data_IF_831189924894
#
_entry.id   IF_831189924894
#
_cell.length_a   1.000
_cell.length_b   1.000
_cell.length_c   1.000
_cell.angle_alpha   90.00
_cell.angle_beta   90.00
_cell.angle_gamma   90.00
#
_symmetry.space_group_name_H-M   'P 1'
#
loop_
_entity.id
_entity.type
_entity.pdbx_description
1 polymer ?
#
# COMPACT_ATOMS: atom_id res chain seq x y z
N UNK A 1 -18.05 -8.63 -3.56
CA UNK A 1 -16.74 -8.86 -4.13
C UNK A 1 -16.22 -8.18 -5.22
N UNK A 2 -14.89 -8.26 -5.21
CA UNK A 2 -14.33 -6.96 -6.61
C UNK A 2 -14.96 -8.02 -8.13
N UNK A 3 -14.71 -9.13 -7.97
CA UNK A 3 -15.15 -9.87 -9.56
C UNK A 3 -16.63 -9.74 -9.91
N UNK A 4 -17.25 -9.04 -8.83
CA UNK A 4 -18.50 -8.69 -9.97
C UNK A 4 -18.35 -6.99 -10.48
N UNK A 5 -17.68 -6.29 -10.31
CA UNK A 5 -16.82 -5.16 -11.10
C UNK A 5 -16.32 -5.54 -12.18
N UNK A 6 -16.05 -6.32 -12.17
CA UNK A 6 -14.99 -6.70 -13.75
C UNK A 6 -13.66 -6.45 -13.29
N UNK A 7 -13.41 -6.17 -11.87
CA UNK A 7 -11.89 -5.52 -11.51
C UNK A 7 -10.85 -7.05 -11.39
N UNK A 8 -9.55 -7.14 -11.80
CA UNK A 8 -8.64 -8.43 -11.56
C UNK A 8 -8.13 -7.55 -10.86
N UNK A 9 -7.22 -8.20 -9.96
CA UNK A 9 -6.08 -7.77 -8.87
C UNK A 9 -4.74 -8.74 -9.71
N UNK A 10 -3.71 -8.14 -10.21
CA UNK A 10 -2.21 -8.76 -10.74
C UNK A 10 -1.06 -8.60 -9.31
N UNK A 11 -0.99 -9.33 -8.50
CA UNK A 11 0.55 -9.17 -7.57
C UNK A 11 1.57 -8.97 -8.91
N UNK A 12 2.36 -7.67 -8.70
CA UNK A 12 3.45 -7.13 -9.77
C UNK A 12 5.21 -8.13 -9.29
N UNK A 13 5.14 -8.95 -8.38
CA UNK A 13 5.46 -9.68 -7.40
C UNK A 13 7.09 -8.43 -7.29
N UNK A 14 7.03 -7.28 -7.16
CA UNK A 14 7.61 -5.96 -6.97
C UNK A 14 7.41 -4.97 -7.14
N UNK A 15 8.59 -4.02 -7.58
CA UNK A 15 7.91 -2.55 -7.41
C UNK A 15 8.13 -1.98 -9.33
N UNK A 16 8.60 -2.50 -10.18
CA UNK A 16 8.09 -2.80 -11.58
C UNK A 16 7.55 -2.33 -12.32
N UNK A 17 6.68 -1.62 -12.08
CA UNK A 17 5.32 -1.46 -12.42
C UNK A 17 5.07 -0.38 -14.03
N UNK A 18 6.36 -0.37 -14.46
CA UNK A 18 6.30 0.59 -15.43
C UNK A 18 5.77 -0.23 -17.11
N UNK A 19 6.31 -1.25 -17.16
CA UNK A 19 5.89 -1.83 -18.68
C UNK A 19 4.43 -2.44 -18.07
N UNK A 20 3.99 -2.61 -16.81
CA UNK A 20 2.55 -2.62 -17.20
C UNK A 20 1.48 -1.09 -17.31
N UNK A 21 2.24 -0.17 -16.82
CA UNK A 21 1.61 1.18 -16.47
C UNK A 21 1.19 1.62 -18.24
N UNK A 22 2.71 1.57 -19.32
CA UNK A 22 2.51 1.87 -20.45
C UNK A 22 1.83 0.96 -21.41
N UNK A 23 1.82 -0.07 -21.11
CA UNK A 23 0.72 -1.13 -21.98
C UNK A 23 -0.63 -0.95 -21.72
N UNK A 24 -1.33 -0.63 -20.33
CA UNK A 24 -2.21 -0.82 -19.60
C UNK A 24 -3.07 0.91 -20.42
N UNK A 25 -2.05 1.93 -20.39
CA UNK A 25 -2.06 3.31 -20.65
C UNK A 25 -2.66 3.12 -22.20
N UNK A 26 -1.91 2.74 -22.72
CA UNK A 26 -1.49 2.91 -24.51
C UNK A 26 -3.11 1.99 -24.78
N UNK A 27 -3.33 0.86 -24.28
CA UNK A 27 -4.40 0.19 -24.66
C UNK A 27 -6.19 0.77 -24.00
N UNK A 28 -5.67 2.05 -23.27
CA UNK A 28 -6.94 2.25 -22.93
C UNK A 28 -7.82 1.72 -21.64
N UNK A 29 -6.97 0.51 -20.71
CA UNK A 29 -7.70 -0.33 -20.04
C UNK A 29 -7.48 0.56 -18.58
N UNK A 30 -8.80 0.67 -17.31
CA UNK A 30 -8.65 1.80 -16.75
C UNK A 30 -8.03 0.72 -15.34
N UNK A 31 -6.89 1.48 -14.79
CA UNK A 31 -6.31 0.76 -13.73
C UNK A 31 -6.20 1.70 -12.73
N UNK A 32 -5.53 0.75 -11.07
CA UNK A 32 -4.95 1.66 -10.43
C UNK A 32 -3.55 0.49 -9.47
N UNK A 33 -2.52 1.42 -9.18
CA UNK A 33 -1.69 0.72 -8.38
C UNK A 33 -1.67 0.51 -7.17
N UNK A 34 -1.54 -0.03 -6.08
CA UNK A 34 -1.32 -0.15 -4.93
C UNK A 34 0.27 -0.54 -4.58
N UNK A 35 1.18 0.31 -4.05
CA UNK A 35 2.35 0.17 -3.51
C UNK A 35 2.46 0.70 -1.74
N UNK A 36 3.55 0.03 -1.64
CA UNK A 36 4.24 0.90 -0.10
C UNK A 36 4.54 2.31 -0.26
N UNK A 37 4.62 3.21 0.63
CA UNK A 37 5.06 3.91 0.91
C UNK A 37 6.90 4.05 1.27
N UNK A 38 6.96 3.06 1.71
CA UNK A 38 8.18 2.53 2.58
C UNK A 38 8.96 3.52 3.17
N UNK A 39 8.58 4.33 4.00
CA UNK A 39 8.81 4.97 5.36
C UNK A 39 10.62 5.16 5.74
N UNK A 40 11.62 6.12 5.86
CA UNK A 40 12.60 6.02 5.83
C UNK A 40 13.00 6.91 7.25
N UNK A 41 14.16 6.28 8.14
CA UNK A 41 14.23 7.48 9.11
C UNK A 41 15.20 8.49 8.48
N UNK A 42 14.97 9.83 9.12
CA UNK A 42 15.65 10.84 8.61
C UNK A 42 15.71 11.17 7.11
N UNK A 43 14.76 10.25 6.18
CA UNK A 43 14.60 10.75 4.78
C UNK A 43 13.98 10.54 3.94
N UNK A 44 13.51 10.78 2.51
CA UNK A 44 12.41 10.97 2.33
C UNK A 44 11.96 9.13 1.79
N UNK A 45 10.41 9.06 1.70
CA UNK A 45 10.29 7.96 1.55
C UNK A 45 10.50 7.29 0.46
N UNK A 46 10.91 6.12 0.23
CA UNK A 46 11.09 5.27 -0.94
C UNK A 46 9.89 5.16 -2.06
N UNK A 47 8.60 5.28 -1.80
CA UNK A 47 7.58 5.90 -2.60
C UNK A 47 7.17 6.93 -3.01
N UNK A 48 7.67 7.95 -2.62
CA UNK A 48 8.05 9.73 -2.83
C UNK A 48 7.93 9.49 -4.24
N UNK A 49 9.52 9.02 -4.47
CA UNK A 49 9.93 9.15 -5.72
C UNK A 49 9.34 7.90 -7.11
N UNK A 50 9.01 6.81 -6.30
CA UNK A 50 7.90 5.50 -6.86
C UNK A 50 7.32 6.42 -7.54
N UNK A 51 6.39 7.26 -6.52
CA UNK A 51 4.81 7.83 -6.86
C UNK A 51 5.21 8.34 -8.19
N UNK A 52 6.05 9.63 -7.79
CA UNK A 52 6.33 10.69 -8.92
C UNK A 52 6.60 9.74 -10.35
N UNK A 53 7.37 8.92 -10.45
CA UNK A 53 8.33 8.34 -11.48
C UNK A 53 6.45 7.42 -11.85
N UNK A 54 5.77 7.14 -11.77
CA UNK A 54 4.94 6.30 -11.93
C UNK A 54 3.91 7.52 -13.27
N UNK A 55 3.37 8.44 -12.34
CA UNK A 55 3.21 9.31 -12.79
C UNK A 55 3.71 10.25 -13.87
N UNK A 56 5.14 10.70 -14.41
CA UNK A 56 5.77 10.60 -15.09
C UNK A 56 5.35 9.41 -16.37
N UNK A 57 5.49 8.29 -15.75
CA UNK A 57 5.41 7.03 -16.81
C UNK A 57 4.04 7.21 -17.78
N UNK A 58 2.95 7.67 -16.88
CA UNK A 58 1.39 7.49 -17.36
C UNK A 58 1.53 8.77 -18.68
N UNK A 59 2.14 10.17 -17.95
CA UNK A 59 2.00 11.39 -18.39
C UNK A 59 2.47 11.48 -19.87
N UNK A 60 3.91 10.22 -19.75
CA UNK A 60 4.71 9.98 -21.11
C UNK A 60 3.86 9.48 -21.92
N UNK A 61 3.08 8.25 -21.38
CA UNK A 61 2.35 7.28 -22.47
C UNK A 61 1.35 7.98 -22.70
N UNK A 62 0.23 8.82 -22.60
CA UNK A 62 -0.83 9.43 -22.84
C UNK A 62 -0.35 10.79 -23.85
N UNK A 63 0.88 11.17 -23.56
CA UNK A 63 1.34 12.70 -24.54
C UNK A 63 2.43 12.36 -25.56
N UNK A 64 2.95 11.58 -26.15
CA UNK A 64 3.96 11.18 -26.80
C UNK A 64 5.44 11.34 -26.15
N UNK A 65 5.39 10.52 -25.32
CA UNK A 65 6.82 11.29 -24.30
C UNK A 65 7.29 12.23 -23.46
N UNK A 66 6.23 13.47 -23.53
CA UNK A 66 6.22 14.55 -22.63
C UNK A 66 5.88 14.48 -21.35
N UNK A 67 5.83 15.27 -20.90
CA UNK A 67 5.26 15.28 -19.26
C UNK A 67 4.93 16.72 -19.36
N UNK A 68 3.53 17.54 -18.92
CA UNK A 68 3.13 18.79 -19.05
C UNK A 68 3.35 19.59 -17.94
N UNK A 69 3.85 20.72 -18.71
CA UNK A 69 4.13 21.58 -17.62
C UNK A 69 3.89 22.32 -16.46
N UNK A 70 2.32 21.79 -16.17
CA UNK A 70 1.97 21.85 -14.88
C UNK A 70 2.34 20.82 -14.09
N UNK A 71 2.02 19.65 -14.77
CA UNK A 71 2.42 18.53 -13.73
C UNK A 71 3.57 17.88 -13.75
N UNK A 72 4.80 18.58 -14.14
CA UNK A 72 6.00 18.65 -14.06
C UNK A 72 6.26 19.77 -13.14
N UNK A 73 5.36 20.80 -12.46
CA UNK A 73 5.74 21.79 -11.20
C UNK A 73 5.26 20.86 -10.06
N UNK A 74 4.08 20.39 -10.37
CA UNK A 74 3.24 19.98 -9.30
C UNK A 74 4.50 18.42 -8.74
N UNK A 75 5.31 17.72 -9.75
CA UNK A 75 6.43 16.85 -9.38
C UNK A 75 7.51 17.35 -8.98
N UNK A 76 7.93 18.93 -8.96
CA UNK A 76 9.02 19.32 -8.25
C UNK A 76 8.32 19.62 -6.49
N UNK A 77 7.37 19.99 -6.49
CA UNK A 77 6.84 19.94 -5.14
C UNK A 77 7.58 18.62 -4.12
N UNK A 78 8.60 18.86 -2.71
CA UNK A 78 9.07 17.55 -2.09
C UNK A 78 8.05 17.67 -1.07
N UNK A 79 6.89 17.97 -1.02
CA UNK A 79 5.86 18.10 0.30
C UNK A 79 5.01 16.34 -0.07
N UNK A 80 5.03 15.84 0.80
CA UNK A 80 4.97 14.35 0.89
C UNK A 80 3.61 14.09 0.49
N UNK A 81 2.43 14.98 1.11
CA UNK A 81 0.94 14.86 0.94
C UNK A 81 0.68 15.03 -0.34
N UNK A 82 1.24 16.35 -0.82
CA UNK A 82 1.01 16.85 -1.72
C UNK A 82 1.59 15.37 -3.14
N UNK A 83 2.44 15.46 -2.90
CA UNK A 83 2.86 14.15 -3.82
C UNK A 83 1.77 12.42 -3.82
N UNK A 84 1.36 12.09 -2.86
CA UNK A 84 0.39 11.18 -2.33
C UNK A 84 -1.16 11.93 -2.87
N UNK A 85 -1.50 13.08 -2.50
CA UNK A 85 -2.64 13.32 -3.54
C UNK A 85 -2.27 13.23 -5.19
N UNK A 86 -1.17 13.88 -5.66
CA UNK A 86 -1.11 13.82 -6.89
C UNK A 86 -0.73 12.63 -7.70
N UNK A 87 -0.43 11.37 -6.43
CA UNK A 87 -0.27 10.28 -7.59
C UNK A 87 -1.99 9.16 -7.21
N UNK A 88 -2.80 9.80 -6.38
CA UNK A 88 -3.95 9.57 -6.24
C UNK A 88 -4.53 9.99 -7.32
N UNK A 89 -4.46 11.01 -8.53
CA UNK A 89 -5.18 11.83 -9.34
C UNK A 89 -4.81 10.85 -10.41
N UNK A 90 -3.64 9.68 -10.60
CA UNK A 90 -3.14 9.13 -12.35
C UNK A 90 -3.69 7.74 -11.84
N UNK A 91 -4.45 7.47 -10.52
CA UNK A 91 -4.76 6.19 -9.63
C UNK A 91 -2.97 5.26 -9.31
N UNK A 92 -2.24 5.95 -8.60
CA UNK A 92 -0.99 5.38 -7.56
C UNK A 92 -1.84 5.72 -6.32
N UNK A 93 -2.24 4.28 -5.94
CA UNK A 93 -2.12 5.15 -3.89
C UNK A 93 -1.37 3.91 -3.51
N UNK A 94 -0.76 5.02 -2.07
CA UNK A 94 0.18 4.56 -1.38
C UNK A 94 -0.87 3.89 -0.18
N UNK A 95 -0.21 3.07 1.00
CA UNK A 95 -0.29 3.05 2.49
C UNK A 95 0.26 4.16 3.30
N UNK A 96 0.47 4.54 4.74
CA UNK A 96 1.63 5.56 4.92
C UNK A 96 2.68 4.40 5.32
N UNK A 97 2.85 3.82 5.56
CA UNK A 97 4.40 3.24 5.81
C UNK A 97 4.37 1.83 4.82
N UNK A 98 3.50 0.46 5.00
CA UNK A 98 3.93 -1.12 4.81
C UNK A 98 2.53 -1.69 4.78
N UNK A 99 1.85 -2.24 4.33
CA UNK A 99 0.71 -2.70 4.39
C UNK A 99 0.38 -3.38 5.84
N UNK A 100 1.37 -4.03 6.05
CA UNK A 100 1.28 -4.74 7.58
C UNK A 100 0.93 -3.70 8.99
N UNK A 101 1.62 -2.55 8.88
CA UNK A 101 1.92 -1.34 9.66
C UNK A 101 0.17 -0.70 10.31
N UNK A 102 0.09 -0.56 8.70
CA UNK A 102 -0.99 -0.27 8.49
C UNK A 102 -2.43 -0.53 8.71
N UNK A 103 -2.63 -2.25 8.94
CA UNK A 103 -3.52 -3.45 9.09
C UNK A 103 -3.49 -3.21 10.46
N UNK A 104 -2.10 -2.97 10.99
CA UNK A 104 -2.01 -2.90 12.85
C UNK A 104 -2.24 -1.40 13.29
N UNK A 105 -2.60 -0.82 12.96
CA UNK A 105 -2.92 0.80 13.02
C UNK A 105 -4.16 0.52 13.16
N UNK A 106 -5.29 0.00 12.08
CA UNK A 106 -6.46 0.29 11.80
C UNK A 106 -7.06 -0.69 13.06
N UNK A 107 -8.02 0.41 13.55
CA UNK A 107 -9.23 -0.22 14.39
C UNK A 107 -9.68 -1.41 14.30
N UNK A 108 -10.29 -1.83 13.35
CA UNK A 108 -11.08 -3.11 12.28
C UNK A 108 -10.20 -4.21 12.56
N UNK A 109 -8.70 -3.99 11.98
CA UNK A 109 -7.76 -5.09 11.75
C UNK A 109 -6.98 -5.66 12.85
N UNK A 110 -6.54 -4.50 13.92
CA UNK A 110 -5.44 -4.54 15.21
C UNK A 110 -6.04 -5.67 16.06
N UNK A 111 -6.76 -6.37 16.43
CA UNK A 111 -7.02 -7.67 17.16
C UNK A 111 -6.96 -8.58 16.30
N UNK A 112 -7.12 -8.54 14.87
CA UNK A 112 -6.78 -9.89 14.12
C UNK A 112 -5.12 -9.99 13.65
N UNK A 113 -4.62 -8.94 13.41
CA UNK A 113 -3.11 -9.06 14.15
C UNK A 113 -2.51 -9.40 14.70
N UNK A 114 -3.08 -9.03 16.24
CA UNK A 114 -2.46 -9.23 17.00
C UNK A 114 -3.10 -10.94 17.75
N UNK A 115 -4.08 -11.53 16.92
CA UNK A 115 -4.53 -12.79 16.93
C UNK A 115 -3.10 -13.42 16.36
N UNK A 116 -3.08 -13.36 15.00
CA UNK A 116 -2.41 -13.86 14.14
C UNK A 116 -0.90 -14.10 14.52
N UNK A 117 -0.30 -12.73 15.33
CA UNK A 117 1.11 -13.19 15.96
C UNK A 117 0.80 -14.20 17.02
N UNK A 118 -0.02 -13.91 17.88
CA UNK A 118 0.36 -14.97 19.11
C UNK A 118 0.04 -16.04 18.75
N UNK A 119 -1.13 -16.52 17.51
CA UNK A 119 -0.62 -18.09 17.02
C UNK A 119 0.23 -18.34 16.84
N UNK A 120 1.44 -17.74 16.08
CA UNK A 120 3.04 -18.36 16.36
C UNK A 120 3.57 -19.03 17.34
N UNK A 121 3.20 -18.56 18.67
CA UNK A 121 3.92 -18.86 19.60
C UNK A 121 5.29 -18.54 20.07
N UNK A 122 5.50 -17.04 19.92
CA UNK A 122 6.70 -16.06 19.98
C UNK A 122 7.29 -16.92 21.68
N UNK A 123 8.72 -16.56 21.64
CA UNK A 123 8.90 -16.54 23.32
C UNK A 123 8.64 -15.23 24.07
N UNK A 124 8.93 -15.25 25.51
CA UNK A 124 8.18 -14.46 26.47
C UNK A 124 8.61 -12.88 26.17
N UNK A 125 10.04 -12.42 25.62
CA UNK A 125 10.35 -11.21 25.19
C UNK A 125 9.31 -10.52 23.97
N UNK A 126 9.09 -11.32 22.55
CA UNK A 126 8.56 -10.96 21.67
C UNK A 126 6.69 -10.85 22.42
N UNK A 127 6.40 -11.84 23.14
CA UNK A 127 4.85 -12.03 23.87
C UNK A 127 4.60 -10.93 24.21
N UNK A 128 5.83 -10.30 25.02
CA UNK A 128 5.51 -9.00 26.06
C UNK A 128 5.45 -8.08 25.41
N UNK A 129 5.94 -8.02 23.82
CA UNK A 129 6.07 -6.80 22.99
C UNK A 129 4.86 -6.74 22.43
N UNK A 130 3.73 -8.02 22.21
CA UNK A 130 2.59 -7.69 21.67
C UNK A 130 1.54 -7.73 22.98
N UNK A 131 1.51 -7.68 23.79
CA UNK A 131 0.89 -7.46 25.30
C UNK A 131 0.51 -5.94 25.34
N UNK A 132 2.21 -5.49 24.86
CA UNK A 132 2.51 -4.36 25.37
C UNK A 132 1.95 -3.45 23.97
N UNK A 133 1.75 -3.55 22.98
CA UNK A 133 1.07 -3.28 21.66
C UNK A 133 -0.72 -3.51 21.72
N UNK A 134 -1.03 -4.54 22.65
CA UNK A 134 -2.35 -4.54 22.52
C UNK A 134 -3.03 -3.53 23.57
N UNK A 135 -2.27 -3.63 24.37
CA UNK A 135 -2.45 -2.63 25.99
C UNK A 135 -2.67 -0.83 25.43
N UNK A 136 -1.40 -0.89 24.62
CA UNK A 136 -1.31 0.66 24.14
C UNK A 136 -0.53 0.43 22.34
N UNK A 137 -1.61 0.74 21.33
CA UNK A 137 -1.11 0.60 19.97
C UNK A 137 -0.56 1.74 19.83
N UNK A 138 -0.32 2.71 19.79
CA UNK A 138 1.20 3.97 20.02
C UNK A 138 2.30 3.73 20.22
N UNK A 139 2.39 3.06 20.85
CA UNK A 139 4.11 2.02 21.46
C UNK A 139 4.66 1.01 20.44
N UNK A 140 3.97 0.86 19.08
CA UNK A 140 4.17 0.12 18.43
C UNK A 140 5.64 0.35 18.07
N UNK A 141 6.28 -0.32 17.53
CA UNK A 141 7.77 -0.75 17.21
C UNK A 141 7.59 -0.64 15.98
N UNK A 142 7.83 -0.46 14.57
CA UNK A 142 7.25 -0.86 13.71
C UNK A 142 8.84 -1.91 13.28
N UNK A 143 9.56 -1.54 13.16
CA UNK A 143 11.04 -2.97 13.40
C UNK A 143 10.67 -4.08 14.02
N UNK A 144 10.60 -3.79 15.35
CA UNK A 144 9.95 -5.32 15.70
C UNK A 144 9.24 -6.18 15.33
N UNK A 145 7.41 -5.34 14.84
CA UNK A 145 6.24 -6.24 14.26
C UNK A 145 7.34 -6.72 13.37
N UNK A 146 7.90 -5.59 11.99
CA UNK A 146 7.76 -6.15 10.98
C UNK A 146 8.90 -7.46 10.80
N UNK A 147 9.70 -7.64 11.66
CA UNK A 147 10.45 -8.84 11.88
C UNK A 147 10.04 -10.04 12.72
N UNK A 148 8.79 -9.52 13.30
CA UNK A 148 7.79 -10.86 13.91
C UNK A 148 6.95 -11.64 12.45
N UNK A 149 6.51 -10.40 11.79
CA UNK A 149 5.98 -10.80 10.42
C UNK A 149 6.79 -11.88 9.51
N UNK A 150 7.93 -10.93 9.78
CA UNK A 150 8.87 -11.87 8.24
C UNK A 150 9.62 -13.10 9.09
N UNK A 151 9.69 -13.21 10.58
CA UNK A 151 9.60 -14.39 10.94
C UNK A 151 8.32 -15.79 10.68
N UNK A 152 7.56 -15.14 10.98
CA UNK A 152 6.42 -16.13 10.15
C UNK A 152 6.31 -16.38 8.86
N UNK A 153 6.60 -15.44 8.07
CA UNK A 153 7.04 -15.41 6.77
C UNK A 153 5.56 -14.60 6.41
N UNK A 154 5.90 -13.32 5.27
CA UNK A 154 4.84 -12.43 4.73
C UNK A 154 3.61 -13.36 4.13
N UNK A 155 3.75 -14.27 3.45
CA UNK A 155 2.70 -15.49 2.71
C UNK A 155 1.93 -15.72 4.06
N UNK A 156 2.34 -16.61 4.91
CA UNK A 156 1.70 -17.26 6.02
C UNK A 156 1.14 -16.55 6.93
N UNK A 157 1.73 -14.90 7.57
CA UNK A 157 1.03 -14.07 7.99
C UNK A 157 -0.16 -13.28 7.16
N UNK A 158 -0.24 -13.34 5.65
CA UNK A 158 -1.17 -12.39 4.82
C UNK A 158 -2.44 -13.58 5.06
N UNK A 159 -2.22 -15.03 4.96
CA UNK A 159 -3.21 -16.44 4.92
C UNK A 159 -3.80 -16.60 6.33
N UNK A 160 -3.05 -16.43 7.29
CA UNK A 160 -3.72 -16.73 9.10
C UNK A 160 -4.48 -15.50 8.76
N UNK A 161 -3.67 -14.05 9.00
CA UNK A 161 -4.87 -12.94 8.93
C UNK A 161 -6.13 -12.80 7.70
N UNK A 162 -5.99 -13.42 6.74
CA UNK A 162 -7.03 -13.52 5.79
C UNK A 162 -8.28 -14.66 6.31
N UNK A 163 -7.75 -15.61 7.00
CA UNK A 163 -8.82 -16.43 7.33
C UNK A 163 -9.47 -16.22 8.55
N UNK A 164 -9.21 -15.23 9.07
CA UNK A 164 -9.98 -14.22 10.44
C UNK A 164 -11.00 -13.04 9.89
N UNK A 165 -10.91 -12.34 8.72
CA UNK A 165 -11.37 -11.60 8.38
C UNK A 165 -12.91 -11.96 7.72
N UNK A 166 -13.86 -11.63 8.76
CA UNK A 166 -15.38 -11.34 8.40
C UNK A 166 -15.94 -10.78 7.44
N UNK A 167 -15.62 -9.68 7.15
CA UNK A 167 -16.16 -8.59 6.08
C UNK A 167 -15.79 -7.35 6.77
N UNK A 168 -14.52 -6.97 7.43
CA UNK A 168 -14.36 -5.50 7.67
C UNK A 168 -13.87 -4.95 6.52
N UNK A 169 -13.97 -3.21 6.82
CA UNK A 169 -13.78 -2.49 5.65
C UNK A 169 -12.44 -2.28 5.51
N UNK A 170 -12.39 -2.38 3.77
CA UNK A 170 -11.26 -2.22 3.06
C UNK A 170 -10.42 -0.86 3.45
N UNK A 171 -9.49 -1.26 4.35
CA UNK A 171 -8.17 0.05 4.00
C UNK A 171 -8.48 1.34 3.08
N UNK A 172 -8.49 2.90 3.49
CA UNK A 172 -8.88 3.72 2.53
C UNK A 172 -8.37 3.88 1.46
N UNK A 173 -6.97 3.58 1.02
CA UNK A 173 -6.56 3.91 -0.15
C UNK A 173 -6.65 2.54 -0.87
N UNK A 174 -6.67 1.51 -0.16
CA UNK A 174 -7.57 -0.19 -1.08
C UNK A 174 -8.74 0.62 -1.72
N UNK A 175 -9.54 0.82 -0.92
CA UNK A 175 -11.42 1.03 -0.77
C UNK A 175 -10.95 2.40 -2.70
N UNK A 176 -10.12 3.46 -1.96
CA UNK A 176 -10.10 4.48 -3.11
C UNK A 176 -9.32 4.31 -4.44
N UNK A 177 -8.54 2.44 -4.63
CA UNK A 177 -8.15 2.14 -5.55
C UNK A 177 -9.50 1.55 -6.13
N UNK A 178 -10.13 0.78 -5.78
CA UNK A 178 -10.94 0.24 -6.57
C UNK A 178 -12.38 1.22 -7.07
N UNK A 179 -12.38 2.32 -6.07
CA UNK A 179 -13.40 3.34 -6.67
C UNK A 179 -12.89 3.98 -7.73
N UNK A 180 -11.83 4.69 -8.06
CA UNK A 180 -10.87 4.85 -8.71
C UNK A 180 -11.35 3.47 -10.07
N UNK A 181 -11.00 2.84 -10.19
CA UNK A 181 -11.36 1.51 -11.59
C UNK A 181 -12.59 1.44 -11.90
N UNK A 182 -13.56 1.57 -10.96
CA UNK A 182 -15.08 1.35 -11.08
C UNK A 182 -15.74 2.45 -12.03
N UNK A 183 -14.77 3.65 -11.26
CA UNK A 183 -15.51 4.98 -11.93
C UNK A 183 -15.31 5.06 -13.20
N UNK A 184 -14.19 4.45 -13.56
CA UNK A 184 -13.77 4.61 -15.11
C UNK A 184 -14.11 3.52 -16.20
N UNK A 185 -14.52 2.08 -15.62
CA UNK A 185 -14.89 1.00 -16.29
C UNK A 185 -16.90 1.27 -16.93
#
# INVERSE_FOLDING_TARGET
MIDHLGITVCSVAGTNFTPYVKFLTAMGIPFAILTDWDLRDGATARGHARAGNLVRTIERAKNEGQVPAAVAARLGDDDEDARRTLAAEYGVFTNSDTLEVDLFRDDDFRDLVIATLREYGFGQTRSGLIDGWEADPDTLDNKAFLAMVETIGKGRFAQRLASRMTGEAPLTYIRDAIRFVRDRV
#
